data_IF_067198912055
#
_entry.id   IF_067198912055
#
_cell.length_a   1.000
_cell.length_b   1.000
_cell.length_c   1.000
_cell.angle_alpha   90.00
_cell.angle_beta   90.00
_cell.angle_gamma   90.00
#
_symmetry.space_group_name_H-M   'P 1'
#
loop_
_entity.id
_entity.type
_entity.pdbx_description
1 polymer ?
#
# COMPACT_ATOMS: atom_id res chain seq x y z
N UNK A 1 -13.62 -18.12 -15.98
CA UNK A 1 -13.73 -17.38 -17.17
C UNK A 1 -12.64 -17.64 -17.99
N UNK A 2 -12.56 -17.62 -19.19
CA UNK A 2 -11.66 -17.65 -20.21
C UNK A 2 -10.75 -16.29 -20.08
N UNK A 3 -9.59 -15.88 -20.49
CA UNK A 3 -8.60 -14.64 -21.08
C UNK A 3 -9.84 -13.51 -21.40
N UNK A 4 -10.16 -13.84 -22.45
CA UNK A 4 -11.02 -12.98 -23.55
C UNK A 4 -11.82 -12.93 -22.97
N UNK A 5 -12.67 -13.65 -22.23
CA UNK A 5 -13.84 -13.43 -21.85
C UNK A 5 -14.19 -12.25 -20.20
N UNK A 6 -12.68 -11.96 -20.21
CA UNK A 6 -12.10 -11.36 -19.04
C UNK A 6 -11.89 -9.87 -19.39
N UNK A 7 -10.77 -10.06 -20.18
CA UNK A 7 -10.20 -9.16 -20.96
C UNK A 7 -10.42 -8.43 -22.55
N UNK A 8 -11.36 -9.17 -23.24
CA UNK A 8 -11.70 -8.80 -24.55
C UNK A 8 -10.69 -9.80 -25.76
N UNK A 9 -11.34 -9.70 -26.77
CA UNK A 9 -10.89 -10.35 -28.02
C UNK A 9 -9.53 -9.05 -28.80
N UNK A 10 -8.53 -10.16 -29.18
CA UNK A 10 -7.93 -9.02 -29.89
C UNK A 10 -6.53 -8.76 -29.16
N UNK A 11 -6.31 -9.50 -27.60
CA UNK A 11 -5.14 -9.13 -26.91
C UNK A 11 -4.06 -9.66 -27.61
N UNK A 12 -2.77 -9.53 -27.56
CA UNK A 12 -1.65 -10.27 -28.54
C UNK A 12 -0.92 -11.71 -27.41
N UNK A 13 -2.06 -12.66 -27.63
CA UNK A 13 -1.88 -13.52 -26.40
C UNK A 13 -0.89 -15.05 -27.18
N UNK A 14 0.57 -14.87 -26.79
CA UNK A 14 1.49 -15.60 -27.41
C UNK A 14 1.31 -17.12 -26.91
N UNK A 15 0.69 -17.74 -25.96
CA UNK A 15 0.47 -19.11 -25.87
C UNK A 15 -0.52 -19.36 -24.28
N UNK A 16 -0.92 -19.98 -23.96
CA UNK A 16 -1.28 -21.02 -22.74
C UNK A 16 0.17 -21.06 -22.09
N UNK A 17 0.20 -20.79 -21.01
CA UNK A 17 1.11 -21.50 -19.77
C UNK A 17 0.65 -22.42 -18.93
N UNK A 18 1.24 -23.48 -19.34
CA UNK A 18 0.68 -25.08 -18.24
C UNK A 18 1.57 -25.25 -17.21
N UNK A 19 2.53 -24.16 -17.00
CA UNK A 19 2.95 -24.19 -15.51
C UNK A 19 2.29 -23.87 -14.35
N UNK A 20 3.38 -24.37 -13.30
CA UNK A 20 2.36 -23.82 -12.20
C UNK A 20 3.47 -22.38 -11.53
N UNK A 21 3.23 -21.12 -11.48
CA UNK A 21 3.85 -20.35 -10.63
C UNK A 21 4.08 -20.71 -9.20
N UNK A 22 5.25 -20.67 -8.29
CA UNK A 22 5.26 -20.64 -7.14
C UNK A 22 4.94 -19.48 -6.15
N UNK A 23 4.17 -19.66 -5.46
CA UNK A 23 3.32 -18.94 -4.30
C UNK A 23 4.21 -18.08 -3.71
N UNK A 24 5.52 -18.69 -3.03
CA UNK A 24 6.82 -18.20 -2.52
C UNK A 24 7.58 -17.51 -3.37
N UNK A 25 7.78 -17.29 -4.38
CA UNK A 25 8.85 -16.57 -5.64
C UNK A 25 9.21 -17.73 -6.19
N UNK A 26 9.80 -17.30 -7.64
CA UNK A 26 11.16 -17.95 -8.19
C UNK A 26 11.57 -16.70 -9.23
N UNK A 27 12.21 -17.28 -10.22
CA UNK A 27 12.84 -16.67 -10.67
C UNK A 27 11.82 -17.01 -12.28
N UNK A 28 11.55 -15.79 -13.17
CA UNK A 28 10.81 -15.86 -14.07
C UNK A 28 11.66 -15.48 -15.59
N UNK A 29 11.68 -15.82 -16.35
CA UNK A 29 12.41 -15.78 -17.43
C UNK A 29 11.74 -15.94 -18.97
N UNK A 30 11.58 -14.73 -19.59
CA UNK A 30 10.62 -14.65 -21.07
C UNK A 30 12.06 -14.67 -21.82
N UNK A 31 12.15 -15.96 -22.56
CA UNK A 31 12.68 -16.09 -23.64
C UNK A 31 12.37 -16.15 -25.11
N UNK A 32 13.09 -16.05 -25.91
CA UNK A 32 12.98 -15.71 -27.52
C UNK A 32 12.80 -17.54 -27.87
N UNK A 33 12.24 -17.88 -29.19
CA UNK A 33 12.42 -19.26 -29.79
C UNK A 33 13.50 -19.67 -29.72
N UNK A 34 15.11 -19.19 -29.66
CA UNK A 34 16.16 -19.68 -29.75
C UNK A 34 16.82 -20.29 -28.35
N UNK A 35 16.24 -19.20 -27.32
CA UNK A 35 16.34 -19.45 -25.84
C UNK A 35 17.14 -18.65 -25.01
N UNK A 36 17.46 -17.55 -26.22
CA UNK A 36 17.74 -16.08 -25.56
C UNK A 36 16.63 -15.45 -24.30
N UNK A 37 17.31 -15.59 -23.06
CA UNK A 37 16.32 -14.55 -22.34
C UNK A 37 16.12 -13.23 -22.82
N UNK A 38 14.90 -12.53 -23.12
CA UNK A 38 14.16 -11.31 -23.12
C UNK A 38 14.16 -10.36 -22.15
N UNK A 39 13.96 -11.51 -21.07
CA UNK A 39 13.45 -10.44 -19.54
C UNK A 39 13.53 -11.57 -18.35
N UNK A 40 14.80 -11.14 -17.40
CA UNK A 40 14.17 -12.08 -16.54
C UNK A 40 14.53 -11.50 -14.95
N UNK A 41 13.20 -12.45 -14.24
CA UNK A 41 12.78 -11.17 -12.58
C UNK A 41 13.13 -12.30 -11.72
N UNK A 42 13.38 -12.06 -10.64
CA UNK A 42 12.93 -13.01 -9.19
C UNK A 42 11.56 -12.14 -8.83
N UNK A 43 10.48 -12.78 -8.57
CA UNK A 43 9.70 -12.14 -7.41
C UNK A 43 9.49 -12.95 -6.32
N UNK A 44 8.89 -12.47 -5.26
CA UNK A 44 8.40 -13.16 -4.19
C UNK A 44 7.17 -12.84 -3.41
N UNK A 45 6.75 -13.61 -2.81
CA UNK A 45 5.32 -13.72 -2.04
C UNK A 45 5.58 -11.65 -1.20
N UNK A 46 4.58 -11.86 -0.67
CA UNK A 46 3.77 -10.81 0.15
C UNK A 46 4.97 -9.18 -0.30
N UNK A 47 5.58 -9.08 -1.28
CA UNK A 47 6.08 -7.54 -1.83
C UNK A 47 4.85 -6.30 -1.55
N UNK A 48 3.48 -6.66 -2.37
CA UNK A 48 2.64 -5.94 -2.17
C UNK A 48 0.76 -6.91 -1.99
N UNK A 49 1.04 -6.85 -0.78
CA UNK A 49 -0.56 -7.35 -0.24
C UNK A 49 -1.39 -7.13 -0.67
N UNK A 50 -1.72 -6.40 -1.10
CA UNK A 50 -3.11 -6.45 -2.41
C UNK A 50 -3.08 -6.85 -3.94
N UNK A 51 -2.03 -7.53 -4.03
CA UNK A 51 -1.44 -8.41 -5.15
C UNK A 51 -1.68 -9.58 -4.85
N UNK A 52 -1.90 -10.09 -3.84
CA UNK A 52 -2.18 -11.42 -2.95
C UNK A 52 -3.39 -12.03 -2.76
N UNK A 53 -4.40 -12.64 -3.86
CA UNK A 53 -5.37 -12.65 -3.64
C UNK A 53 -6.62 -11.58 -2.97
N UNK A 54 -6.60 -10.58 -3.64
CA UNK A 54 -7.48 -9.50 -3.01
C UNK A 54 -8.08 -9.15 -4.52
N UNK A 55 -7.45 -9.40 -5.54
CA UNK A 55 -7.59 -9.37 -7.01
C UNK A 55 -6.77 -8.69 -7.97
N UNK A 56 -5.75 -7.74 -6.99
CA UNK A 56 -5.01 -7.00 -8.39
C UNK A 56 -3.81 -7.47 -8.55
N UNK A 57 -3.16 -7.46 -9.77
CA UNK A 57 -1.72 -7.54 -10.23
C UNK A 57 -0.71 -7.15 -9.70
N UNK A 58 0.40 -7.32 -9.83
CA UNK A 58 1.86 -6.96 -9.94
C UNK A 58 1.94 -6.39 -11.21
N UNK A 59 1.93 -4.46 -11.31
CA UNK A 59 2.11 -4.08 -12.43
C UNK A 59 4.09 -3.57 -12.19
N UNK A 60 4.46 -4.10 -13.40
CA UNK A 60 6.05 -3.67 -13.31
C UNK A 60 6.42 -1.52 -13.50
N UNK A 61 6.71 -0.93 -12.77
CA UNK A 61 6.56 0.83 -13.20
C UNK A 61 7.99 1.15 -14.16
N UNK A 62 8.37 0.30 -14.17
CA UNK A 62 9.51 0.77 -15.49
C UNK A 62 9.81 -0.77 -16.59
N UNK A 63 9.16 -1.05 -16.78
CA UNK A 63 9.58 -2.22 -17.85
C UNK A 63 10.56 -2.10 -18.95
N UNK A 64 10.56 -1.03 -19.38
CA UNK A 64 11.93 -0.62 -20.01
C UNK A 64 13.10 -0.20 -19.81
N UNK A 65 12.72 -0.69 -18.34
CA UNK A 65 14.72 0.30 -17.14
C UNK A 65 16.13 -0.58 -18.02
N UNK A 66 17.11 0.58 -17.95
CA UNK A 66 18.16 -0.11 -18.45
C UNK A 66 18.73 -0.60 -17.36
N UNK A 67 18.32 -0.71 -16.29
CA UNK A 67 18.89 -1.63 -14.78
C UNK A 67 17.76 -2.95 -14.90
N UNK A 68 18.76 -3.92 -15.16
CA UNK A 68 18.27 -5.23 -15.33
C UNK A 68 17.70 -6.15 -14.07
N UNK A 69 18.23 -5.52 -12.89
CA UNK A 69 17.63 -5.60 -11.79
C UNK A 69 16.25 -4.71 -11.09
N UNK A 70 15.78 -3.94 -11.45
CA UNK A 70 15.26 -3.18 -11.51
C UNK A 70 13.73 -3.80 -11.11
N UNK A 71 13.58 -5.60 -11.72
CA UNK A 71 12.41 -6.09 -11.13
C UNK A 71 12.67 -6.84 -10.09
N UNK A 72 13.79 -7.20 -10.26
CA UNK A 72 14.08 -7.98 -8.76
C UNK A 72 13.35 -7.98 -7.53
N UNK A 73 13.52 -6.54 -7.18
CA UNK A 73 13.22 -5.63 -5.57
C UNK A 73 11.34 -5.08 -6.12
N UNK A 74 10.81 -5.54 -4.62
CA UNK A 74 9.61 -4.41 -4.57
C UNK A 74 9.56 -3.48 -5.06
N UNK A 75 10.27 -2.37 -5.03
CA UNK A 75 10.16 -0.96 -5.88
C UNK A 75 10.27 -0.91 -7.14
N UNK A 76 10.15 -2.04 -7.74
CA UNK A 76 9.92 -2.09 -9.10
C UNK A 76 8.62 -2.41 -9.69
N UNK A 77 7.76 -2.50 -8.62
CA UNK A 77 6.25 -2.80 -8.99
C UNK A 77 5.31 -1.93 -8.28
N UNK A 78 4.48 -2.07 -8.22
CA UNK A 78 3.07 -1.48 -7.69
C UNK A 78 1.60 -2.58 -8.28
N UNK A 79 1.21 -2.22 -7.59
CA UNK A 79 -0.46 -2.68 -7.89
C UNK A 79 -1.15 -2.40 -8.81
N UNK A 80 -1.83 -3.24 -9.59
CA UNK A 80 -2.61 -2.55 -10.37
C UNK A 80 -3.57 -1.62 -10.12
N UNK A 81 -3.88 -0.29 -10.83
CA UNK A 81 -5.03 0.59 -10.73
C UNK A 81 -6.48 -0.20 -10.59
N UNK A 82 -6.84 -0.95 -11.51
CA UNK A 82 -8.00 -1.97 -11.55
C UNK A 82 -7.70 -3.56 -11.22
N UNK A 83 -8.70 -3.87 -10.58
CA UNK A 83 -8.96 -5.01 -10.05
C UNK A 83 -9.21 -6.18 -11.06
N UNK A 84 -8.64 -7.05 -11.37
CA UNK A 84 -8.38 -7.98 -12.35
C UNK A 84 -6.68 -7.76 -12.97
N UNK A 85 -6.73 -6.56 -13.06
CA UNK A 85 -4.95 -5.76 -13.21
C UNK A 85 -5.80 -5.70 -14.87
N UNK A 86 -4.37 -5.04 -15.91
CA UNK A 86 -4.78 -4.77 -17.20
C UNK A 86 -3.67 -4.95 -18.23
N UNK A 87 -4.03 -6.30 -18.98
CA UNK A 87 -2.89 -6.97 -19.12
C UNK A 87 -3.08 -6.30 -20.94
N UNK A 88 -2.01 -5.72 -21.41
CA UNK A 88 -1.86 -5.29 -22.76
C UNK A 88 -1.92 -3.68 -22.73
N UNK A 89 -2.42 -3.15 -21.34
CA UNK A 89 -2.63 -1.49 -21.00
C UNK A 89 -1.73 -1.35 -19.89
N UNK A 90 -1.12 0.04 -20.22
CA UNK A 90 -0.74 1.17 -19.41
C UNK A 90 -1.84 1.18 -18.09
N UNK A 91 -1.22 0.98 -16.91
CA UNK A 91 -2.53 1.76 -15.81
C UNK A 91 -2.32 2.94 -14.87
N UNK A 92 -0.70 3.08 -15.82
CA UNK A 92 -0.40 4.13 -14.68
C UNK A 92 -1.36 5.48 -14.30
N UNK A 93 -2.08 5.86 -14.84
CA UNK A 93 -3.59 6.77 -14.41
C UNK A 93 -4.20 6.43 -13.49
N UNK A 94 -4.62 5.35 -13.23
CA UNK A 94 -5.52 4.46 -12.60
C UNK A 94 -5.22 4.25 -11.15
N UNK A 95 -4.11 4.17 -10.82
CA UNK A 95 -3.09 4.35 -9.59
C UNK A 95 -2.46 5.10 -9.65
N UNK A 96 -2.24 6.04 -8.10
CA UNK A 96 -1.45 6.61 -7.56
C UNK A 96 0.10 6.06 -7.24
N UNK A 97 1.08 6.48 -8.04
CA UNK A 97 3.00 6.07 -7.43
C UNK A 97 2.97 5.44 -6.00
N UNK A 98 3.47 4.28 -5.81
CA UNK A 98 3.58 3.80 -4.25
C UNK A 98 4.28 5.11 -3.75
N UNK A 99 4.32 5.28 -2.55
CA UNK A 99 4.76 6.41 -1.72
C UNK A 99 4.43 7.74 -1.62
N UNK A 100 3.13 7.81 -2.43
CA UNK A 100 2.06 9.16 -2.99
C UNK A 100 1.72 9.69 -1.86
N UNK A 101 0.92 8.90 -0.71
CA UNK A 101 0.64 8.97 0.59
C UNK A 101 0.98 8.00 1.24
N UNK A 102 1.80 8.52 2.46
CA UNK A 102 2.08 7.30 3.56
C UNK A 102 1.73 7.49 5.09
N UNK A 103 1.58 6.17 5.21
CA UNK A 103 1.38 6.62 7.00
C UNK A 103 2.76 7.12 7.41
N UNK A 104 3.05 7.79 8.09
CA UNK A 104 3.72 8.82 8.27
C UNK A 104 4.44 8.69 9.85
N UNK A 105 3.73 8.76 10.63
CA UNK A 105 3.53 8.57 11.99
C UNK A 105 2.62 8.06 12.70
N UNK A 106 2.48 7.22 13.88
CA UNK A 106 1.65 6.23 14.36
C UNK A 106 1.87 6.51 16.28
N UNK A 107 1.38 6.63 16.94
CA UNK A 107 1.42 6.84 18.38
C UNK A 107 0.07 6.28 19.09
N UNK A 108 1.12 5.22 20.01
CA UNK A 108 0.08 4.49 20.97
C UNK A 108 0.18 5.36 22.03
N UNK A 109 -0.97 6.00 22.58
CA UNK A 109 -0.81 6.62 23.73
C UNK A 109 -1.66 6.70 25.10
N UNK A 110 -0.72 6.99 26.18
CA UNK A 110 -1.39 6.57 27.50
C UNK A 110 -3.17 7.26 27.72
N UNK A 111 -3.92 6.82 28.13
CA UNK A 111 -4.97 8.15 28.46
C UNK A 111 -4.55 9.19 29.79
N UNK A 112 -5.26 9.85 29.71
CA UNK A 112 -6.74 10.53 29.07
C UNK A 112 -6.46 10.51 27.23
N UNK A 113 -5.01 10.85 27.00
CA UNK A 113 -4.28 10.66 25.36
C UNK A 113 -4.83 9.65 24.66
N UNK A 114 -5.37 9.89 23.72
CA UNK A 114 -5.38 8.82 22.42
C UNK A 114 -4.63 8.43 21.40
N UNK A 115 -4.62 7.29 21.29
CA UNK A 115 -3.60 6.98 19.99
C UNK A 115 -3.98 7.52 19.26
N UNK A 116 -3.05 7.74 17.59
CA UNK A 116 -3.23 8.14 16.26
C UNK A 116 -2.35 7.73 15.31
N UNK A 117 -2.89 8.23 14.01
CA UNK A 117 -2.21 7.68 12.84
C UNK A 117 -2.33 9.04 12.25
N UNK A 118 -0.96 9.16 11.34
CA UNK A 118 -0.75 10.31 10.53
C UNK A 118 -0.50 9.33 9.16
N UNK A 119 -1.30 10.34 8.02
CA UNK A 119 -0.82 10.55 7.03
C UNK A 119 -0.41 11.32 6.52
N UNK A 120 0.74 11.23 5.40
CA UNK A 120 1.45 12.48 4.45
C UNK A 120 1.31 12.49 3.49
N UNK A 121 0.73 13.39 2.64
CA UNK A 121 1.19 13.76 1.08
C UNK A 121 2.08 13.70 0.87
N UNK A 122 3.12 12.82 -0.18
CA UNK A 122 4.59 13.21 -0.43
C UNK A 122 4.40 13.95 -2.06
N UNK A 123 3.54 14.11 -2.44
CA UNK A 123 3.05 14.39 -4.13
C UNK A 123 3.64 16.24 -3.58
N UNK A 124 3.43 17.03 -5.36
CA UNK A 124 3.72 18.31 -5.41
C UNK A 124 2.12 18.83 -5.53
N UNK A 125 1.30 17.72 -5.32
CA UNK A 125 -0.20 18.44 -5.43
C UNK A 125 -1.36 17.87 -4.59
N UNK A 126 -2.40 18.75 -4.40
CA UNK A 126 -3.41 18.29 -3.54
C UNK A 126 -3.52 16.70 -3.59
N UNK A 127 -3.86 15.50 -2.95
CA UNK A 127 -4.69 14.33 -2.87
C UNK A 127 -5.86 13.90 -1.98
N UNK A 128 -7.02 13.86 -2.85
CA UNK A 128 -8.17 13.28 -2.34
C UNK A 128 -7.72 11.59 -1.85
N UNK A 129 -8.24 12.06 -0.51
CA UNK A 129 -7.78 10.24 -0.02
C UNK A 129 -9.45 9.90 0.51
N UNK A 130 -10.63 11.04 0.26
CA UNK A 130 -11.70 10.37 0.84
C UNK A 130 -12.09 9.40 0.30
N UNK A 131 -12.68 8.28 1.20
CA UNK A 131 -13.07 6.76 1.07
C UNK A 131 -12.00 5.80 0.93
N UNK A 132 -10.99 6.27 1.14
CA UNK A 132 -10.12 5.46 1.35
C UNK A 132 -9.67 4.76 2.64
N UNK A 133 -9.01 3.62 2.95
CA UNK A 133 -9.23 2.76 4.07
C UNK A 133 -8.28 2.81 4.89
N UNK A 134 -8.00 2.76 6.04
CA UNK A 134 -7.33 2.02 7.23
C UNK A 134 -7.34 0.88 8.01
N UNK A 135 -6.27 -0.16 8.07
CA UNK A 135 -6.85 -1.01 9.07
C UNK A 135 -5.52 -1.69 9.58
N UNK A 136 -5.53 -2.56 10.61
CA UNK A 136 -4.44 -3.14 11.53
C UNK A 136 -4.50 -4.70 11.28
N UNK A 137 -5.47 -5.08 10.34
CA UNK A 137 -6.23 -6.79 9.88
C UNK A 137 -5.62 -7.23 8.48
N UNK A 138 -4.94 -7.88 7.88
CA UNK A 138 -5.06 -8.00 6.81
C UNK A 138 -5.91 -9.05 6.15
N UNK A 139 -6.47 -9.48 7.05
CA UNK A 139 -8.11 -10.32 6.98
C UNK A 139 -9.41 -9.22 6.57
N UNK A 140 -9.34 -8.34 6.52
CA UNK A 140 -10.12 -7.32 6.61
C UNK A 140 -9.51 -5.42 6.45
N UNK A 141 -9.14 -5.53 5.44
CA UNK A 141 -8.59 -4.23 4.71
C UNK A 141 -9.25 -2.85 4.88
N UNK A 142 -10.66 -2.88 5.32
CA UNK A 142 -12.00 -1.66 4.59
C UNK A 142 -12.52 -1.91 6.81
N UNK A 143 -11.63 -1.46 7.53
CA UNK A 143 -12.29 -1.20 9.13
C UNK A 143 -12.15 0.12 8.71
N UNK A 144 -11.56 1.06 8.84
CA UNK A 144 -11.89 2.63 9.27
C UNK A 144 -12.11 3.47 7.68
N UNK A 145 -13.09 3.84 7.12
CA UNK A 145 -13.18 4.57 5.67
C UNK A 145 -13.02 6.42 6.26
N UNK A 146 -11.93 6.57 5.19
CA UNK A 146 -11.86 8.34 5.53
C UNK A 146 -13.32 9.01 5.11
N UNK A 147 -13.60 9.77 5.59
CA UNK A 147 -14.78 11.13 4.95
C UNK A 147 -14.64 10.99 4.18
N UNK A 148 -15.63 11.28 2.89
CA UNK A 148 -15.53 11.45 1.72
C UNK A 148 -15.28 13.16 1.22
N UNK A 149 -14.56 13.63 0.66
CA UNK A 149 -13.87 15.19 0.38
C UNK A 149 -13.00 15.24 0.93
N UNK A 150 -12.10 14.50 1.76
CA UNK A 150 -10.78 14.61 2.43
C UNK A 150 -9.49 14.78 1.42
N UNK A 151 -9.16 16.50 1.42
CA UNK A 151 -8.39 16.21 1.11
C UNK A 151 -6.40 16.97 1.78
N UNK A 152 -5.53 15.83 1.66
CA UNK A 152 -4.57 15.91 1.94
C UNK A 152 -4.00 17.28 1.28
N UNK A 153 -3.52 18.27 1.86
CA UNK A 153 -2.98 19.27 0.48
C UNK A 153 -1.19 18.84 -0.16
N UNK A 154 -0.79 19.49 -0.79
CA UNK A 154 0.63 19.21 -1.17
C UNK A 154 1.44 19.30 0.23
N UNK A 155 3.06 18.11 0.52
CA UNK A 155 3.27 18.06 1.20
C UNK A 155 2.46 18.17 2.94
N UNK A 156 0.57 18.11 2.76
CA UNK A 156 0.21 18.30 3.75
C UNK A 156 0.42 17.02 4.85
N UNK A 157 -0.60 16.53 5.62
CA UNK A 157 -0.68 15.42 6.94
C UNK A 157 -2.38 15.41 6.90
N UNK A 158 -2.59 14.45 7.37
CA UNK A 158 -4.03 14.30 8.24
C UNK A 158 -3.56 13.42 9.23
N UNK A 159 -3.81 13.63 10.51
CA UNK A 159 -4.03 13.08 11.75
C UNK A 159 -5.61 12.62 12.13
N UNK A 160 -5.47 10.89 12.15
CA UNK A 160 -6.58 10.76 12.71
C UNK A 160 -6.14 10.06 14.26
N UNK A 161 -7.09 10.58 14.62
CA UNK A 161 -7.54 9.83 16.45
C UNK A 161 -8.47 8.93 16.90
N UNK A 162 -8.07 8.09 17.47
CA UNK A 162 -8.91 6.29 17.78
C UNK A 162 -10.21 6.84 18.20
N UNK A 163 -10.06 8.15 19.35
CA UNK A 163 -11.27 7.86 20.05
C UNK A 163 -12.22 8.91 19.56
N UNK A 164 -11.77 9.96 18.32
CA UNK A 164 -12.83 10.15 17.28
C UNK A 164 -13.14 9.48 16.08
N UNK A 165 -12.40 8.65 15.61
CA UNK A 165 -12.65 8.31 14.36
C UNK A 165 -12.31 6.55 14.31
N UNK A 166 -11.41 5.89 14.38
CA UNK A 166 -10.86 4.68 14.06
C UNK A 166 -11.41 3.70 15.39
N UNK A 167 -11.22 3.97 16.21
CA UNK A 167 -11.92 3.51 17.31
C UNK A 167 -13.13 3.68 17.93
N UNK A 168 -13.59 4.86 17.52
CA UNK A 168 -15.78 5.74 17.42
C UNK A 168 -16.49 4.69 16.87
N UNK A 169 -17.18 3.99 17.65
CA UNK A 169 -18.15 3.36 16.53
C UNK A 169 -19.29 4.13 15.70
N UNK A 170 -19.23 5.66 16.48
CA UNK A 170 -20.43 6.22 16.40
C UNK A 170 -19.71 7.31 15.36
N UNK A 171 -18.80 7.04 14.48
CA UNK A 171 -17.90 7.46 13.55
C UNK A 171 -18.55 7.00 12.64
N UNK A 172 -19.15 7.90 11.31
CA UNK A 172 -19.77 7.14 10.27
C UNK A 172 -18.59 6.55 9.20
N UNK A 173 -17.66 6.43 9.56
CA UNK A 173 -16.38 6.08 8.81
C UNK A 173 -15.55 4.95 9.46
N UNK A 174 -16.14 4.56 10.46
CA UNK A 174 -15.47 3.23 11.59
C UNK A 174 -16.79 2.14 10.98
N UNK A 175 -16.41 1.26 10.24
CA UNK A 175 -17.25 -0.22 10.07
C UNK A 175 -16.70 -1.18 10.73
N UNK A 176 -15.03 -1.56 11.57
CA UNK A 176 -14.92 -2.04 12.64
C UNK A 176 -14.06 -1.15 13.50
N UNK A 177 -14.25 -0.82 14.88
CA UNK A 177 -13.22 -0.50 15.47
C UNK A 177 -12.02 -1.28 15.25
N UNK A 178 -11.22 -0.52 16.25
CA UNK A 178 -9.68 -0.94 16.31
C UNK A 178 -8.96 0.53 16.99
N UNK A 179 -7.90 -0.65 17.46
CA UNK A 179 -6.87 0.00 18.42
C UNK A 179 -5.34 0.25 18.59
N UNK A 180 -4.26 0.69 18.68
CA UNK A 180 -3.03 -0.04 18.03
C UNK A 180 -2.69 -0.46 19.06
N UNK A 181 -1.77 -1.46 18.83
CA UNK A 181 -1.24 -2.98 19.75
C UNK A 181 0.33 -3.05 19.55
N UNK A 182 1.06 -1.41 19.93
CA UNK A 182 2.75 -1.41 20.31
C UNK A 182 2.98 -2.84 21.43
N UNK A 183 2.39 -3.10 22.22
CA UNK A 183 2.85 -4.70 22.93
C UNK A 183 3.63 -5.61 22.15
N UNK A 184 2.67 -5.80 21.14
CA UNK A 184 3.15 -6.95 20.55
C UNK A 184 3.59 -6.12 19.25
N UNK A 185 3.38 -5.34 18.76
CA UNK A 185 3.41 -4.76 17.38
C UNK A 185 2.40 -4.96 16.52
N UNK A 186 2.35 -4.11 15.57
CA UNK A 186 1.38 -4.61 14.44
C UNK A 186 1.44 -3.89 13.31
N UNK A 187 1.03 -4.27 12.18
CA UNK A 187 1.32 -3.60 10.49
C UNK A 187 -0.04 -3.11 10.67
N UNK A 188 -0.32 -1.97 9.96
CA UNK A 188 -0.99 -1.24 9.41
C UNK A 188 -1.19 -0.93 8.23
N UNK A 189 -2.07 -0.65 7.87
CA UNK A 189 -2.57 -1.10 6.37
C UNK A 189 -3.38 0.90 6.01
N UNK A 190 -2.55 1.38 4.25
CA UNK A 190 -3.45 2.20 4.06
C UNK A 190 -3.87 1.73 2.28
N UNK A 191 -5.57 1.69 2.35
CA UNK A 191 -5.62 1.56 1.14
C UNK A 191 -6.60 2.48 0.47
N UNK A 192 -6.16 2.60 -1.25
CA UNK A 192 -6.98 3.93 -1.80
C UNK A 192 -8.34 2.90 -2.10
N UNK A 193 -9.16 3.98 -2.36
CA UNK A 193 -10.18 3.09 -2.97
C UNK A 193 -10.99 4.57 -4.30
N UNK A 194 -11.94 3.85 -4.79
CA UNK A 194 -13.40 4.75 -5.70
C UNK A 194 -14.78 4.32 -5.35
N UNK A 195 -15.54 4.78 -6.09
CA UNK A 195 -16.63 3.95 -6.31
C UNK A 195 -17.04 2.96 -6.38
N UNK A 196 -16.53 2.46 -6.93
CA UNK A 196 -16.31 0.69 -7.26
C UNK A 196 -15.83 -0.41 -6.50
N UNK A 197 -14.73 0.12 -5.97
CA UNK A 197 -13.85 -0.92 -4.58
C UNK A 197 -12.39 0.03 -4.34
N UNK A 198 -11.76 -0.98 -4.04
CA UNK A 198 -10.27 -0.55 -3.68
C UNK A 198 -9.55 -0.30 -5.09
N UNK A 199 -8.72 0.57 -5.10
CA UNK A 199 -8.19 0.86 -6.52
C UNK A 199 -6.46 0.54 -6.56
N UNK A 200 -6.08 -0.33 -6.08
CA UNK A 200 -4.33 -0.84 -6.39
C UNK A 200 -3.57 -0.08 -5.40
N UNK A 201 -3.68 1.56 -4.93
CA UNK A 201 -3.07 1.97 -4.19
C UNK A 201 -3.10 1.71 -2.50
N UNK A 202 -1.73 1.01 -1.97
CA UNK A 202 -2.03 0.67 -0.74
C UNK A 202 -0.61 1.30 -0.39
N UNK A 203 -0.24 1.31 1.24
CA UNK A 203 1.00 1.41 1.62
C UNK A 203 0.55 1.04 2.93
N UNK A 204 2.02 0.32 3.44
CA UNK A 204 2.11 -0.62 4.48
C UNK A 204 3.23 -0.28 5.93
N UNK A 205 2.92 -0.69 7.12
CA UNK A 205 3.88 -0.63 7.73
C UNK A 205 3.80 -0.97 9.04
N UNK A 206 4.64 -2.13 9.54
CA UNK A 206 5.13 -2.63 10.84
C UNK A 206 6.21 -1.71 11.04
N UNK A 207 5.63 -1.40 12.84
CA UNK A 207 5.82 -0.73 13.55
C UNK A 207 6.51 -0.91 14.44
N UNK A 208 6.52 -2.47 14.76
CA UNK A 208 6.99 -3.19 16.14
C UNK A 208 6.92 -3.09 17.44
N UNK A 209 7.02 -3.94 18.46
CA UNK A 209 6.86 -3.63 19.67
C UNK A 209 7.53 -2.59 20.75
N UNK A 210 6.95 -2.10 21.16
CA UNK A 210 7.31 -1.00 22.12
C UNK A 210 6.55 -0.59 23.20
N UNK A 211 6.99 0.40 24.26
CA UNK A 211 6.16 1.28 25.06
C UNK A 211 5.02 2.07 24.54
N UNK A 212 4.57 2.38 25.12
CA UNK A 212 3.32 3.86 24.93
C UNK A 212 3.84 4.54 25.02
N UNK A 213 3.39 6.00 25.02
CA UNK A 213 3.97 7.36 24.33
C UNK A 213 5.38 7.71 23.93
N UNK A 214 5.79 6.85 22.90
CA UNK A 214 6.83 7.14 22.05
C UNK A 214 6.04 6.57 20.55
N UNK A 215 6.04 7.84 19.68
CA UNK A 215 5.81 7.56 18.16
C UNK A 215 6.84 7.11 17.50
N UNK A 216 6.10 5.98 16.38
CA UNK A 216 6.93 5.54 15.36
C UNK A 216 6.78 6.84 13.80
N UNK A 217 7.82 7.62 13.11
CA UNK A 217 7.89 7.99 12.35
C UNK A 217 9.08 7.37 11.26
N UNK A 218 8.19 7.99 9.73
CA UNK A 218 8.23 7.28 7.86
C UNK A 218 9.80 7.87 8.07
N UNK A 219 11.07 7.25 7.55
CA UNK A 219 12.27 7.83 7.59
C UNK A 219 12.48 7.85 6.38
N UNK A 220 12.44 6.17 5.89
CA UNK A 220 12.39 6.30 4.44
C UNK A 220 11.75 4.71 4.07
N UNK A 221 11.35 5.08 3.07
CA UNK A 221 10.74 3.76 2.09
C UNK A 221 9.54 3.51 2.95
N UNK A 222 9.43 2.05 3.55
CA UNK A 222 8.54 1.40 4.62
C UNK A 222 9.07 1.69 6.20
N UNK A 223 10.37 1.59 6.37
CA UNK A 223 10.75 2.02 7.38
C UNK A 223 10.61 3.04 8.64
N UNK A 224 9.87 2.31 9.78
CA UNK A 224 9.02 3.10 10.89
C UNK A 224 10.22 3.21 11.98
N UNK A 225 10.84 4.23 12.67
CA UNK A 225 11.69 4.36 13.56
C UNK A 225 11.16 5.09 14.70
N UNK A 226 11.49 4.92 15.61
CA UNK A 226 11.15 5.59 17.00
C UNK A 226 11.36 7.10 17.04
N UNK A 227 10.64 8.11 17.22
CA UNK A 227 11.23 9.29 17.10
C UNK A 227 11.47 10.26 18.56
N UNK A 228 12.44 11.19 18.74
CA UNK A 228 12.67 11.90 19.57
C UNK A 228 11.41 12.83 20.45
N UNK A 229 10.60 12.74 19.70
CA UNK A 229 8.73 13.26 20.03
C UNK A 229 7.93 13.60 18.83
N UNK A 230 7.11 13.37 19.76
CA UNK A 230 5.50 13.39 18.41
C UNK A 230 5.57 14.93 17.64
N UNK A 231 5.31 14.26 16.52
CA UNK A 231 4.98 15.54 15.46
C UNK A 231 3.67 15.69 14.83
N UNK A 232 2.51 14.92 15.43
CA UNK A 232 1.25 15.65 14.69
C UNK A 232 1.47 17.03 13.64
N UNK A 233 0.90 17.12 12.44
CA UNK A 233 0.53 18.18 11.28
C UNK A 233 1.77 18.54 11.00
N UNK A 234 3.38 18.19 11.14
CA UNK A 234 4.48 18.58 10.94
C UNK A 234 5.19 17.55 10.86
N UNK A 235 6.69 18.46 10.22
CA UNK A 235 7.98 17.21 10.04
C UNK A 235 7.91 16.31 11.19
N UNK A 236 8.79 14.58 10.36
CA UNK A 236 8.71 13.84 11.61
C UNK A 236 10.13 14.62 12.51
N UNK A 237 10.30 14.32 13.99
CA UNK A 237 11.28 14.35 14.68
C UNK A 237 12.88 13.81 14.10
N UNK A 238 14.14 13.90 14.60
CA UNK A 238 14.98 12.68 14.32
C UNK A 238 14.62 11.86 15.04
N UNK A 239 15.10 10.11 14.99
CA UNK A 239 14.86 9.44 15.23
C UNK A 239 15.85 9.00 16.56
N UNK A 240 15.08 8.28 17.77
CA UNK A 240 15.98 8.00 18.66
C UNK A 240 17.48 7.38 18.11
N UNK A 241 18.23 7.53 19.09
CA UNK A 241 19.75 6.77 19.07
C UNK A 241 19.63 5.02 19.83
#
# INVERSE_FOLDING_TARGET
PTFEELYGEGQPVVGEYTGVLNNNGELIELQDAVGRVIQSFTYRDGWIEITDGVGFSLTALAPGSQDVNALDAKAGWRASGVSGGTPGYDDSDQAMMPGAVTINEVLNARPPESDWIELKNNTNSPVEVGGWYLSDNAGELKKYRIADGTVIEVDGYLVLRQDLHFGNADDPGSRFTFGLDVANGETLYLHGANLTGLNGYADEVDFGAYYPDVSFGRVQGDNMVRLQSTTPGSPNALPTE
#
